data_IF_482876859796
#
_entry.id   IF_482876859796
#
_cell.length_a   1.000
_cell.length_b   1.000
_cell.length_c   1.000
_cell.angle_alpha   90.00
_cell.angle_beta   90.00
_cell.angle_gamma   90.00
#
_symmetry.space_group_name_H-M   'P 1'
#
loop_
_entity.id
_entity.type
_entity.pdbx_description
1 polymer ?
#
# COMPACT_ATOMS: atom_id res chain seq x y z
N UNK A 1 4.81 -17.09 16.41
CA UNK A 1 4.04 -15.88 15.58
C UNK A 1 3.80 -14.69 16.37
N UNK A 2 2.66 -14.95 16.81
CA UNK A 2 1.90 -13.70 17.45
C UNK A 2 2.26 -13.57 18.79
N UNK A 3 2.80 -14.69 19.29
CA UNK A 3 2.69 -14.17 21.13
C UNK A 3 4.87 -13.85 20.81
N UNK A 4 5.46 -14.00 19.82
CA UNK A 4 7.20 -13.63 19.88
C UNK A 4 7.17 -12.51 19.15
N UNK A 5 6.66 -12.18 17.97
CA UNK A 5 6.81 -11.02 16.94
C UNK A 5 5.54 -10.27 16.67
N UNK A 6 4.40 -10.49 17.79
CA UNK A 6 2.84 -9.93 17.07
C UNK A 6 3.01 -10.24 15.89
N UNK A 7 3.18 -11.16 14.81
CA UNK A 7 2.56 -11.04 13.89
C UNK A 7 1.94 -11.41 13.09
N UNK A 8 1.15 -11.86 12.30
CA UNK A 8 -0.42 -12.29 11.48
C UNK A 8 -0.40 -12.61 10.31
N UNK A 9 -0.82 -13.79 9.89
CA UNK A 9 -0.82 -13.83 8.49
C UNK A 9 -2.77 -13.77 8.06
N UNK A 10 -2.97 -12.79 7.32
CA UNK A 10 -4.10 -12.86 7.17
C UNK A 10 -4.94 -13.53 5.48
N UNK A 11 -6.15 -13.51 5.46
CA UNK A 11 -6.90 -14.06 4.20
C UNK A 11 -7.52 -12.63 4.03
N UNK A 12 -7.39 -12.08 2.32
CA UNK A 12 -8.34 -11.20 2.27
C UNK A 12 -9.38 -11.41 1.34
N UNK A 13 -10.62 -11.63 2.32
CA UNK A 13 -11.96 -12.15 1.73
C UNK A 13 -12.43 -10.77 0.70
N UNK A 14 -12.44 -9.41 1.05
CA UNK A 14 -12.67 -8.74 0.62
C UNK A 14 -12.00 -7.34 0.22
N UNK A 15 -12.56 -6.37 -1.05
CA UNK A 15 -11.17 -5.13 -0.99
C UNK A 15 -12.40 -4.47 -1.66
N UNK A 16 -12.34 -2.93 -1.25
CA UNK A 16 -13.07 -1.88 -1.34
C UNK A 16 -12.34 -0.52 -2.06
N UNK A 17 -12.99 0.12 -2.94
CA UNK A 17 -12.24 0.66 -3.74
C UNK A 17 -13.24 2.24 -3.90
N UNK A 18 -12.62 3.78 -3.50
CA UNK A 18 -13.90 4.32 -3.82
C UNK A 18 -13.30 4.89 -5.41
N UNK A 19 -14.86 4.37 -6.03
CA UNK A 19 -14.79 4.91 -7.71
C UNK A 19 -14.35 5.87 -8.23
N UNK A 20 -15.34 7.35 -7.44
CA UNK A 20 -15.15 8.45 -7.88
C UNK A 20 -13.63 9.23 -7.73
N UNK A 21 -12.85 8.80 -6.61
CA UNK A 21 -11.28 9.03 -6.46
C UNK A 21 -10.37 9.01 -7.80
N UNK A 22 -10.38 9.37 -8.85
CA UNK A 22 -8.77 8.88 -9.39
C UNK A 22 -7.32 9.57 -8.85
N UNK A 23 -6.74 8.58 -9.21
CA UNK A 23 -5.42 8.76 -9.13
C UNK A 23 -5.10 8.97 -7.05
N UNK A 24 -5.30 8.07 -6.22
CA UNK A 24 -5.65 8.29 -4.75
C UNK A 24 -4.00 8.30 -4.83
N UNK A 25 -3.12 9.55 -3.96
CA UNK A 25 -2.01 8.88 -3.36
C UNK A 25 -1.72 8.78 -2.09
N UNK A 26 -1.14 7.42 -2.03
CA UNK A 26 -0.74 6.73 -0.99
C UNK A 26 0.35 7.51 -0.17
N UNK A 27 0.72 7.31 1.22
CA UNK A 27 1.28 7.63 2.64
C UNK A 27 2.69 6.69 2.64
N UNK A 28 3.41 7.00 2.98
CA UNK A 28 4.65 6.32 3.12
C UNK A 28 4.95 6.79 4.79
N UNK A 29 4.82 5.91 6.04
CA UNK A 29 5.52 6.91 6.74
C UNK A 29 6.94 6.48 7.18
N UNK A 30 7.79 7.46 7.69
CA UNK A 30 9.17 7.80 7.98
C UNK A 30 9.59 7.54 9.20
N UNK A 31 9.12 7.46 10.36
CA UNK A 31 9.14 7.08 11.66
C UNK A 31 8.70 8.48 12.13
N UNK A 32 8.57 8.42 13.38
CA UNK A 32 8.77 10.05 13.98
C UNK A 32 7.71 10.84 13.43
N UNK A 33 6.30 10.50 12.96
CA UNK A 33 5.62 11.20 12.92
C UNK A 33 5.86 11.98 11.69
N UNK A 34 7.07 11.98 10.65
CA UNK A 34 7.20 12.39 9.21
C UNK A 34 6.70 11.25 8.41
N UNK A 35 6.20 12.06 7.29
CA UNK A 35 5.49 11.30 5.93
C UNK A 35 6.27 11.86 4.71
N UNK A 36 6.32 10.02 3.91
CA UNK A 36 5.97 10.85 2.42
C UNK A 36 4.75 10.62 1.98
N UNK A 37 4.57 11.35 0.72
CA UNK A 37 3.57 11.22 -0.14
C UNK A 37 4.30 10.62 -1.26
N UNK A 38 3.40 9.26 -1.73
CA UNK A 38 3.63 8.63 -3.32
C UNK A 38 3.90 10.02 -4.23
N UNK A 39 4.98 9.71 -5.21
CA UNK A 39 5.54 10.29 -6.05
C UNK A 39 4.55 10.18 -7.53
N UNK A 40 4.96 10.45 -9.00
CA UNK A 40 4.96 10.30 -9.99
C UNK A 40 4.52 8.79 -10.27
N UNK A 41 3.73 8.02 -10.65
CA UNK A 41 3.76 7.22 -11.03
C UNK A 41 4.61 7.32 -12.74
N UNK A 42 5.43 6.02 -12.31
CA UNK A 42 6.32 5.91 -13.71
C UNK A 42 5.35 4.12 -14.70
N UNK A 43 5.73 4.28 -15.74
CA UNK A 43 5.39 2.94 -16.50
C UNK A 43 6.54 2.24 -16.65
N UNK A 44 7.15 1.10 -16.64
CA UNK A 44 8.34 0.33 -17.49
C UNK A 44 8.06 -0.62 -17.93
N UNK A 45 8.55 -1.21 -18.96
CA UNK A 45 8.46 -1.73 -20.03
C UNK A 45 8.15 -3.85 -18.95
N UNK A 46 7.60 -4.32 -18.86
CA UNK A 46 7.01 -5.50 -18.44
C UNK A 46 6.84 -6.44 -19.78
N UNK A 47 7.43 -7.57 -19.36
CA UNK A 47 7.23 -8.73 -19.77
C UNK A 47 5.97 -9.83 -18.99
N UNK A 48 5.57 -9.06 -18.21
CA UNK A 48 4.16 -9.55 -17.84
C UNK A 48 2.84 -9.10 -18.90
N UNK A 49 2.09 -10.03 -18.96
CA UNK A 49 0.38 -9.52 -20.07
C UNK A 49 -0.42 -9.17 -18.75
#
# INVERSE_FOLDING_TARGET
MVTKYNFFILEVLKAWIDPLRKAPRAIHHLGRGAFMVAGRTIALPSKMK
#
